data_IF_247546995077
#
_entry.id   IF_247546995077
#
_cell.length_a   1.000
_cell.length_b   1.000
_cell.length_c   1.000
_cell.angle_alpha   90.00
_cell.angle_beta   90.00
_cell.angle_gamma   90.00
#
_symmetry.space_group_name_H-M   'P 1'
#
loop_
_entity.id
_entity.type
_entity.pdbx_description
1 polymer ?
#
# COMPACT_ATOMS: atom_id res chain seq x y z
N UNK A 1 24.41 0.62 11.65
CA UNK A 1 23.41 0.77 10.48
C UNK A 1 23.08 2.03 9.72
N UNK A 2 22.65 1.94 8.50
CA UNK A 2 22.47 2.81 7.38
C UNK A 2 21.32 3.91 7.77
N UNK A 3 21.89 5.32 7.88
CA UNK A 3 21.09 6.18 7.87
C UNK A 3 19.97 6.66 6.50
N UNK A 4 18.63 6.24 6.47
CA UNK A 4 18.32 6.95 5.68
C UNK A 4 17.74 8.80 5.38
N UNK A 5 17.64 9.25 4.23
CA UNK A 5 17.83 10.89 4.24
C UNK A 5 16.25 11.17 4.19
N UNK A 6 15.33 11.06 5.44
CA UNK A 6 14.03 11.26 5.85
C UNK A 6 13.61 12.79 5.44
N UNK A 7 13.28 13.13 3.97
CA UNK A 7 13.33 14.36 3.80
C UNK A 7 11.84 14.56 3.19
N UNK A 8 10.26 14.36 4.51
CA UNK A 8 8.98 14.45 4.08
C UNK A 8 8.76 15.07 3.49
N UNK A 9 8.06 14.89 2.32
CA UNK A 9 6.92 16.04 1.29
C UNK A 9 5.66 15.91 2.15
N UNK A 10 5.35 17.57 2.18
CA UNK A 10 3.88 18.13 2.78
C UNK A 10 3.04 17.93 1.39
N UNK A 11 2.19 16.95 1.87
CA UNK A 11 1.23 16.32 0.25
C UNK A 11 0.12 17.75 0.69
N UNK A 12 -0.45 18.72 1.31
CA UNK A 12 -0.96 19.84 1.59
C UNK A 12 -2.20 19.28 1.51
N UNK A 13 -2.29 18.00 2.09
CA UNK A 13 -3.63 16.83 2.08
C UNK A 13 -4.35 16.96 3.76
N UNK A 14 -5.54 17.44 3.74
CA UNK A 14 -6.42 17.31 5.22
C UNK A 14 -6.91 15.75 5.66
N UNK A 15 -6.25 15.25 6.64
CA UNK A 15 -6.65 14.00 6.73
C UNK A 15 -7.99 13.57 7.05
N UNK A 16 -8.15 12.30 6.67
CA UNK A 16 -9.20 11.37 6.17
C UNK A 16 -9.76 10.81 7.48
N UNK A 17 -11.12 11.23 7.61
CA UNK A 17 -11.58 10.14 8.38
C UNK A 17 -12.37 9.19 8.28
N UNK A 18 -12.00 7.55 8.62
CA UNK A 18 -11.84 6.24 8.47
C UNK A 18 -13.09 5.73 8.55
N UNK A 19 -14.07 4.94 7.59
CA UNK A 19 -15.09 4.32 7.98
C UNK A 19 -14.92 2.77 7.63
N UNK A 20 -15.07 1.83 8.45
CA UNK A 20 -14.66 0.45 8.58
C UNK A 20 -16.22 -0.28 8.31
N UNK A 21 -16.77 -0.58 7.17
CA UNK A 21 -17.48 -1.68 6.74
C UNK A 21 -17.43 -3.13 6.40
N UNK A 22 -18.82 -3.61 6.56
CA UNK A 22 -18.83 -4.73 5.44
C UNK A 22 -18.05 -5.01 4.54
N UNK A 23 -18.28 -4.00 3.42
CA UNK A 23 -17.77 -4.05 1.94
C UNK A 23 -15.88 -3.25 2.05
N UNK A 24 -15.52 -3.24 3.28
CA UNK A 24 -14.33 -2.47 3.31
C UNK A 24 -13.84 -1.57 3.82
N UNK A 25 -12.83 -0.50 3.57
CA UNK A 25 -12.42 0.49 4.10
C UNK A 25 -12.67 1.73 2.96
N UNK A 26 -13.30 2.95 3.94
CA UNK A 26 -13.55 3.84 3.17
C UNK A 26 -13.36 4.93 3.95
N UNK A 27 -12.91 5.74 2.91
CA UNK A 27 -12.65 7.48 3.27
C UNK A 27 -13.29 7.99 3.21
N UNK A 28 -13.51 9.19 3.87
CA UNK A 28 -14.54 10.72 3.81
C UNK A 28 -13.79 11.76 3.72
N UNK A 29 -13.69 12.67 2.66
CA UNK A 29 -12.56 13.80 2.13
C UNK A 29 -13.37 15.20 2.74
N UNK A 30 -12.61 15.89 3.27
CA UNK A 30 -12.80 17.18 3.74
C UNK A 30 -14.23 17.43 2.63
N UNK A 31 -14.40 17.35 1.61
CA UNK A 31 -15.90 17.82 0.83
C UNK A 31 -16.90 17.05 0.87
N UNK A 32 -16.92 15.86 2.21
CA UNK A 32 -17.62 14.99 2.49
C UNK A 32 -17.99 13.65 1.52
N UNK A 33 -17.33 13.92 0.42
CA UNK A 33 -17.36 12.44 -0.31
C UNK A 33 -16.16 11.41 0.21
N UNK A 34 -17.13 10.46 -0.09
CA UNK A 34 -17.06 9.03 0.28
C UNK A 34 -16.04 8.22 -0.81
N UNK A 35 -14.80 8.24 -0.23
CA UNK A 35 -14.14 7.43 -1.16
C UNK A 35 -13.13 5.95 -0.95
N UNK A 36 -13.45 4.74 -2.08
CA UNK A 36 -13.28 3.50 -1.28
C UNK A 36 -11.16 3.04 -1.07
N UNK A 37 -11.20 2.52 0.13
CA UNK A 37 -9.53 1.78 -0.58
C UNK A 37 -8.83 1.49 -1.86
N UNK A 38 -7.88 1.98 -1.80
CA UNK A 38 -7.70 1.29 -2.89
C UNK A 38 -7.22 -0.13 -2.95
N UNK A 39 -6.50 -0.75 -1.94
CA UNK A 39 -6.45 -1.93 -1.57
C UNK A 39 -8.31 -2.88 -1.09
N UNK A 40 -9.01 -2.16 -1.04
CA UNK A 40 -10.24 -2.52 -1.41
C UNK A 40 -10.84 -2.83 -2.66
N UNK A 41 -10.50 -1.82 -3.89
CA UNK A 41 -10.93 -1.63 -5.10
C UNK A 41 -10.03 -2.82 -5.69
N UNK A 42 -8.91 -2.42 -5.66
CA UNK A 42 -7.67 -3.47 -6.64
C UNK A 42 -7.74 -4.76 -6.16
N UNK A 43 -8.29 -4.96 -4.71
CA UNK A 43 -8.73 -6.78 -3.82
C UNK A 43 -9.97 -7.09 -4.75
N UNK A 44 -10.41 -6.36 -5.70
CA UNK A 44 -12.14 -6.92 -5.45
C UNK A 44 -12.11 -8.24 -6.01
N UNK A 45 -11.45 -8.29 -7.24
CA UNK A 45 -11.84 -10.04 -8.09
C UNK A 45 -11.26 -11.08 -7.16
N UNK A 46 -10.63 -10.87 -5.91
CA UNK A 46 -10.15 -12.01 -5.31
C UNK A 46 -10.97 -12.24 -3.90
N UNK A 47 -11.67 -11.52 -3.52
CA UNK A 47 -12.07 -10.82 -2.00
C UNK A 47 -13.76 -12.03 -2.07
N UNK A 48 -14.46 -12.60 -2.68
CA UNK A 48 -14.45 -13.42 -2.17
C UNK A 48 -14.01 -15.06 -1.70
N UNK A 49 -12.88 -15.29 -2.35
CA UNK A 49 -11.99 -16.17 -2.16
C UNK A 49 -11.75 -16.21 -1.03
N UNK A 50 -10.86 -14.56 -0.37
CA UNK A 50 -10.42 -14.67 0.66
C UNK A 50 -11.13 -14.79 1.53
N UNK A 51 -12.84 -13.85 1.90
CA UNK A 51 -13.46 -14.00 2.72
C UNK A 51 -14.22 -15.46 3.01
N UNK A 52 -14.29 -16.10 2.20
CA UNK A 52 -14.53 -17.97 2.16
C UNK A 52 -13.41 -17.94 3.22
N UNK A 53 -12.64 -18.06 3.04
CA UNK A 53 -11.07 -18.72 3.46
C UNK A 53 -11.04 -18.01 4.95
N UNK A 54 -10.95 -16.71 4.95
CA UNK A 54 -11.18 -15.81 6.46
C UNK A 54 -12.14 -16.70 7.39
N UNK A 55 -13.45 -16.60 7.04
CA UNK A 55 -14.32 -17.41 7.36
C UNK A 55 -13.86 -18.90 7.80
N UNK A 56 -13.15 -19.57 7.43
CA UNK A 56 -13.08 -20.94 7.88
C UNK A 56 -11.61 -21.05 8.27
N UNK A 57 -10.89 -19.83 8.59
CA UNK A 57 -9.38 -20.12 8.95
C UNK A 57 -9.29 -18.75 10.09
N UNK A 58 -10.60 -18.23 10.86
CA UNK A 58 -10.36 -17.04 11.47
C UNK A 58 -9.08 -16.23 12.06
N UNK A 59 -8.22 -18.13 13.42
CA UNK A 59 -6.93 -17.18 13.49
C UNK A 59 -5.81 -16.93 12.80
N UNK A 60 -5.72 -17.89 11.75
CA UNK A 60 -4.92 -17.67 10.61
C UNK A 60 -4.93 -16.75 9.71
N UNK A 61 -6.08 -16.21 9.56
CA UNK A 61 -6.50 -14.78 9.46
C UNK A 61 -6.44 -13.66 10.10
N UNK A 62 -6.30 -13.54 11.35
CA UNK A 62 -6.14 -12.82 12.47
C UNK A 62 -4.68 -12.68 12.52
N UNK A 63 -3.76 -14.00 12.61
CA UNK A 63 -2.28 -13.94 12.43
C UNK A 63 -1.52 -13.15 11.36
N UNK A 64 -2.40 -13.52 9.71
CA UNK A 64 -1.79 -12.52 8.93
C UNK A 64 -1.82 -11.43 8.53
N UNK A 65 -3.08 -10.62 9.43
CA UNK A 65 -3.36 -9.49 9.71
C UNK A 65 -2.21 -8.51 10.59
N UNK A 66 -2.17 -8.98 11.64
CA UNK A 66 -0.99 -9.28 12.65
C UNK A 66 0.15 -9.11 11.98
N UNK A 67 0.57 -9.78 11.86
CA UNK A 67 2.06 -10.04 11.12
C UNK A 67 2.23 -8.40 10.02
N UNK A 68 1.00 -8.50 9.13
CA UNK A 68 1.23 -7.16 7.81
C UNK A 68 1.47 -5.76 9.13
N UNK A 69 0.38 -6.04 9.92
CA UNK A 69 0.43 -4.64 10.69
C UNK A 69 2.01 -4.02 11.50
N UNK A 70 2.27 -5.09 11.93
CA UNK A 70 3.64 -5.12 12.39
C UNK A 70 4.74 -5.24 11.77
N UNK A 71 4.82 -5.59 10.66
CA UNK A 71 6.23 -5.45 9.55
C UNK A 71 6.17 -4.25 9.27
N UNK A 72 4.85 -3.19 8.74
CA UNK A 72 4.69 -1.95 8.11
C UNK A 72 5.30 -0.99 9.09
N UNK A 73 4.39 -1.59 10.59
CA UNK A 73 5.43 -0.47 11.81
C UNK A 73 6.57 -0.68 11.88
N UNK A 74 7.07 -1.51 12.26
CA UNK A 74 8.26 -1.95 12.10
C UNK A 74 9.86 -1.21 10.90
N UNK A 75 9.00 -1.70 9.61
CA UNK A 75 9.65 -0.85 8.54
C UNK A 75 9.36 0.81 8.50
N UNK A 76 8.54 1.22 8.87
CA UNK A 76 8.24 2.59 8.73
C UNK A 76 9.04 3.20 10.09
N UNK A 77 9.52 2.59 11.27
CA UNK A 77 10.54 3.67 12.07
C UNK A 77 12.11 3.16 11.52
N UNK A 78 11.69 1.93 10.90
CA UNK A 78 13.28 1.98 10.12
C UNK A 78 13.62 2.91 9.83
N UNK A 79 12.81 2.70 8.65
CA UNK A 79 13.08 4.21 7.79
C UNK A 79 12.88 5.17 7.81
N UNK A 80 12.45 5.44 9.18
CA UNK A 80 12.50 7.08 9.99
C UNK A 80 14.02 7.07 10.48
N UNK A 81 14.47 6.26 10.65
CA UNK A 81 15.83 6.02 11.70
C UNK A 81 15.36 5.94 12.98
N UNK A 82 14.18 5.43 13.57
CA UNK A 82 14.15 5.07 14.72
C UNK A 82 14.44 4.13 15.24
N UNK A 83 14.62 3.60 16.65
CA UNK A 83 14.41 2.14 17.41
C UNK A 83 13.56 1.52 17.06
N UNK A 84 13.70 0.12 16.38
CA UNK A 84 12.98 -0.64 16.07
C UNK A 84 13.40 -1.88 17.27
N UNK A 85 12.24 -1.94 17.97
CA UNK A 85 12.25 -3.20 18.86
C UNK A 85 11.27 -4.30 18.59
N UNK A 86 12.25 -5.81 18.53
CA UNK A 86 12.23 -7.17 17.76
C UNK A 86 11.04 -7.33 18.99
N UNK A 87 10.07 -8.32 18.45
CA UNK A 87 8.61 -8.49 18.60
C UNK A 87 8.22 -9.60 19.38
N UNK A 88 9.82 -10.53 19.91
CA UNK A 88 9.60 -11.48 20.59
C UNK A 88 9.00 -12.91 19.52
N UNK A 89 8.00 -12.36 18.52
CA UNK A 89 7.47 -13.54 17.01
C UNK A 89 8.92 -13.58 16.12
N UNK A 90 9.45 -14.66 16.06
CA UNK A 90 10.74 -15.15 15.50
C UNK A 90 10.12 -14.62 13.83
N UNK A 91 8.88 -15.12 13.32
CA UNK A 91 8.54 -14.69 11.99
C UNK A 91 8.29 -13.40 11.97
N UNK A 92 7.73 -12.83 12.28
CA UNK A 92 7.87 -11.55 11.89
C UNK A 92 8.85 -10.67 12.12
N UNK A 93 9.94 -10.80 13.02
CA UNK A 93 11.39 -10.63 13.63
C UNK A 93 12.13 -10.97 12.35
N UNK A 94 12.10 -12.19 11.65
CA UNK A 94 12.70 -12.88 10.23
C UNK A 94 12.31 -11.71 9.33
N UNK A 95 10.74 -11.44 9.25
CA UNK A 95 10.94 -10.87 7.54
C UNK A 95 11.37 -9.66 7.79
N UNK A 96 10.96 -8.71 8.88
CA UNK A 96 11.50 -7.28 9.24
C UNK A 96 13.41 -7.64 8.76
N UNK A 97 13.88 -8.21 9.46
CA UNK A 97 15.00 -8.52 9.22
C UNK A 97 15.66 -8.76 8.07
N UNK A 98 15.10 -9.61 6.81
CA UNK A 98 15.14 -9.78 5.62
C UNK A 98 14.97 -8.89 4.58
N UNK A 99 13.61 -7.90 5.22
CA UNK A 99 13.15 -6.60 4.57
C UNK A 99 14.02 -5.65 4.75
N UNK A 100 14.51 -5.10 5.97
CA UNK A 100 14.88 -4.24 6.67
C UNK A 100 17.05 -4.20 5.87
N UNK A 101 17.63 -5.45 5.57
CA UNK A 101 18.57 -5.95 5.12
C UNK A 101 18.83 -5.04 3.30
N UNK A 102 17.33 -5.72 2.78
CA UNK A 102 17.60 -5.49 1.81
C UNK A 102 17.26 -4.40 1.19
N UNK A 103 16.77 -3.64 1.91
CA UNK A 103 16.00 -2.03 1.39
C UNK A 103 17.49 -1.20 2.06
N UNK A 104 18.15 -1.67 2.86
CA UNK A 104 19.62 -0.97 3.06
C UNK A 104 20.53 -0.83 2.07
N UNK A 105 20.25 -1.80 0.74
CA UNK A 105 20.88 -1.37 -0.21
C UNK A 105 20.41 -0.64 -0.94
N UNK A 106 19.07 -0.77 -1.22
CA UNK A 106 18.68 0.01 -2.48
C UNK A 106 17.83 1.59 -2.19
N UNK A 107 17.27 1.77 -0.85
CA UNK A 107 16.64 2.55 -0.58
C UNK A 107 17.23 4.21 0.00
N UNK A 108 17.57 5.18 -0.90
CA UNK A 108 17.93 6.70 -0.05
C UNK A 108 17.51 7.57 0.12
N UNK A 109 16.87 8.12 -0.06
CA UNK A 109 16.23 9.41 -0.16
C UNK A 109 14.46 8.81 0.08
N UNK A 110 13.97 9.26 1.39
CA UNK A 110 12.41 8.81 1.87
C UNK A 110 11.76 9.68 1.83
N UNK A 111 10.81 10.32 1.06
CA UNK A 111 9.52 11.02 0.81
C UNK A 111 7.98 11.11 1.53
N UNK A 112 8.15 9.85 1.66
CA UNK A 112 6.84 9.66 1.97
C UNK A 112 6.85 8.20 3.12
N UNK A 113 6.20 8.02 4.37
CA UNK A 113 6.02 6.44 4.82
C UNK A 113 4.75 6.64 5.27
N UNK A 114 4.02 5.39 5.89
CA UNK A 114 2.68 5.51 5.43
C UNK A 114 1.27 6.61 5.67
N UNK A 115 2.03 7.06 4.31
CA UNK A 115 1.24 8.38 4.39
C UNK A 115 0.25 8.13 3.71
N UNK A 116 -1.35 8.18 4.00
CA UNK A 116 -2.14 8.68 3.57
C UNK A 116 -2.48 10.05 2.66
N UNK A 117 -2.99 9.45 1.29
CA UNK A 117 -3.38 9.63 0.06
C UNK A 117 -4.78 9.66 -0.34
N UNK A 118 -5.09 10.55 -1.38
CA UNK A 118 -6.53 10.50 -1.52
C UNK A 118 -6.93 11.40 -2.87
N UNK A 119 -7.53 10.42 -3.73
CA UNK A 119 -7.65 11.87 -5.35
C UNK A 119 -9.34 12.00 -5.44
N UNK A 120 -10.01 12.62 -5.86
CA UNK A 120 -11.38 12.55 -6.03
C UNK A 120 -11.78 12.55 -7.28
N UNK A 121 -10.37 13.18 -8.09
CA UNK A 121 -10.41 12.69 -9.51
C UNK A 121 -10.36 11.29 -9.96
N UNK A 122 -9.41 10.56 -9.47
CA UNK A 122 -9.37 9.04 -9.63
C UNK A 122 -10.37 8.34 -8.81
N UNK A 123 -11.05 9.02 -7.99
CA UNK A 123 -12.17 8.68 -7.04
C UNK A 123 -11.78 7.31 -6.22
N UNK A 124 -10.81 7.36 -5.30
CA UNK A 124 -9.69 6.60 -4.43
C UNK A 124 -9.25 6.82 -3.50
N UNK A 125 -8.48 6.26 -2.26
CA UNK A 125 -8.28 6.60 -1.11
C UNK A 125 -7.49 5.83 -0.53
N UNK A 126 -6.33 6.53 0.17
CA UNK A 126 -5.74 4.80 0.82
C UNK A 126 -3.91 5.26 1.41
N UNK A 127 -3.74 4.41 2.29
CA UNK A 127 -2.28 4.83 2.83
C UNK A 127 -1.12 4.25 1.90
N UNK A 128 -0.25 4.56 1.17
CA UNK A 128 0.97 4.21 0.48
C UNK A 128 1.95 4.09 1.48
N UNK A 129 3.17 3.03 1.69
CA UNK A 129 3.81 2.35 2.77
C UNK A 129 5.24 3.11 2.44
N UNK A 130 5.90 3.38 1.28
CA UNK A 130 6.59 4.12 1.09
C UNK A 130 6.73 4.85 0.30
N UNK A 131 7.65 5.79 -0.28
CA UNK A 131 7.72 6.84 -1.38
C UNK A 131 9.02 7.25 -0.93
N UNK A 132 10.25 6.90 -1.78
CA UNK A 132 11.07 6.93 -1.92
C UNK A 132 12.20 7.05 -3.22
N UNK A 133 13.20 7.70 -2.98
CA UNK A 133 14.18 6.67 -4.09
C UNK A 133 14.87 5.72 -4.08
N UNK A 134 14.53 4.70 -4.65
CA UNK A 134 15.01 3.27 -4.94
C UNK A 134 16.13 2.76 -6.00
N UNK A 135 16.87 2.43 -5.83
CA UNK A 135 18.10 1.90 -6.76
C UNK A 135 18.29 3.67 -7.52
N UNK A 136 18.13 4.71 -7.59
CA UNK A 136 18.42 5.79 -7.72
C UNK A 136 17.25 6.35 -8.57
N UNK A 137 16.10 6.00 -8.50
CA UNK A 137 14.73 6.55 -9.44
C UNK A 137 13.66 6.44 -8.14
N UNK A 138 12.69 7.65 -8.25
CA UNK A 138 11.45 8.08 -7.38
C UNK A 138 10.44 6.67 -7.65
N UNK A 139 10.31 6.07 -6.70
CA UNK A 139 9.21 4.67 -6.74
C UNK A 139 8.46 4.96 -5.46
N UNK A 140 7.12 4.41 -5.66
CA UNK A 140 6.08 3.88 -4.93
C UNK A 140 6.48 2.28 -4.55
N UNK A 141 6.58 1.98 -2.82
CA UNK A 141 7.29 0.87 -2.60
C UNK A 141 5.97 0.29 -1.69
N UNK A 142 5.84 -1.04 -1.91
CA UNK A 142 5.33 -1.94 -1.23
C UNK A 142 5.61 -2.76 -0.46
N UNK A 143 5.33 -3.18 0.79
CA UNK A 143 6.25 -4.42 1.87
C UNK A 143 4.89 -5.12 2.05
N UNK A 144 5.43 -6.70 1.61
CA UNK A 144 4.22 -7.61 2.27
C UNK A 144 5.05 -8.82 2.85
N UNK A 145 4.53 -8.81 3.95
CA UNK A 145 4.78 -10.35 4.62
C UNK A 145 4.09 -11.20 4.12
N UNK A 146 4.34 -12.99 2.94
CA UNK A 146 3.99 -13.76 3.28
C UNK A 146 4.85 -15.13 3.69
N UNK A 147 3.76 -16.54 3.84
CA UNK A 147 4.05 -17.59 4.12
C UNK A 147 4.95 -18.58 3.15
N UNK A 148 5.02 -18.10 1.56
CA UNK A 148 5.81 -18.36 1.08
C UNK A 148 5.45 -17.83 -0.30
N UNK A 149 6.34 -17.80 -1.27
CA UNK A 149 6.62 -17.21 -2.37
C UNK A 149 5.13 -16.69 -3.58
N UNK A 150 5.23 -15.47 -4.11
CA UNK A 150 4.64 -15.90 -5.08
C UNK A 150 4.77 -15.61 -6.40
N UNK A 151 3.36 -15.79 -7.23
CA UNK A 151 3.81 -15.88 -8.68
C UNK A 151 3.41 -14.40 -8.98
N UNK A 152 4.46 -13.80 -10.08
CA UNK A 152 3.57 -12.46 -10.76
C UNK A 152 2.05 -11.94 -11.34
N UNK A 153 1.47 -13.09 -11.46
CA UNK A 153 0.70 -13.47 -12.18
C UNK A 153 -0.75 -13.68 -10.83
N UNK A 154 -0.05 -13.89 -9.54
CA UNK A 154 -0.79 -13.82 -8.26
C UNK A 154 -1.02 -12.52 -7.40
N UNK A 155 -0.14 -11.87 -7.84
CA UNK A 155 0.19 -10.64 -7.13
C UNK A 155 0.32 -9.26 -8.39
N UNK A 156 -1.01 -9.34 -9.08
CA UNK A 156 -1.11 -7.86 -9.66
C UNK A 156 -1.95 -7.11 -9.19
N UNK A 157 -3.15 -7.18 -8.14
CA UNK A 157 -3.57 -6.43 -7.23
C UNK A 157 -2.55 -5.47 -6.35
N UNK A 158 -0.82 -6.19 -6.18
CA UNK A 158 -0.26 -5.12 -5.10
C UNK A 158 0.15 -3.94 -6.43
N UNK A 159 0.82 -4.69 -7.62
CA UNK A 159 1.11 -3.72 -8.58
C UNK A 159 -0.09 -2.58 -9.03
N UNK A 160 -1.27 -2.75 -9.29
CA UNK A 160 -2.32 -1.63 -9.20
C UNK A 160 -2.85 -0.99 -8.35
N UNK A 161 -2.31 -1.49 -6.58
CA UNK A 161 -1.98 -0.98 -5.30
C UNK A 161 -0.96 0.57 -5.68
N UNK A 162 -0.13 -0.12 -5.99
CA UNK A 162 1.41 0.49 -5.72
C UNK A 162 1.36 1.59 -7.00
N UNK A 163 0.75 1.40 -8.49
CA UNK A 163 0.56 2.29 -9.28
C UNK A 163 -0.76 3.27 -8.62
N UNK A 164 -1.99 3.08 -8.51
CA UNK A 164 -3.03 4.19 -7.64
C UNK A 164 -2.19 5.11 -6.65
N UNK A 165 -1.49 4.64 -6.08
CA UNK A 165 -0.46 5.35 -5.33
C UNK A 165 0.59 6.74 -5.80
N UNK A 166 0.88 6.04 -7.23
CA UNK A 166 1.86 6.65 -8.02
C UNK A 166 0.84 7.46 -8.69
N UNK A 167 -0.17 7.54 -9.32
CA UNK A 167 -0.98 8.64 -10.08
C UNK A 167 -1.25 9.55 -8.85
N UNK A 168 -1.61 9.16 -7.84
CA UNK A 168 -2.15 10.16 -6.71
C UNK A 168 -0.68 10.97 -6.12
N UNK A 169 -0.37 10.71 -5.81
CA UNK A 169 1.58 10.95 -5.85
C UNK A 169 1.88 12.22 -6.91
N UNK A 170 1.79 11.68 -8.01
CA UNK A 170 1.85 12.64 -9.26
C UNK A 170 1.17 13.59 -9.52
N UNK A 171 -0.52 13.05 -9.31
CA UNK A 171 -1.23 14.44 -9.11
C UNK A 171 -1.39 15.51 -8.16
N UNK A 172 -0.83 15.39 -6.46
CA UNK A 172 -0.93 15.80 -6.00
C UNK A 172 0.60 16.97 -5.96
N UNK A 173 1.83 16.13 -6.58
CA UNK A 173 3.02 16.77 -6.60
C UNK A 173 3.27 17.28 -7.47
N UNK A 174 2.65 17.02 -8.92
CA UNK A 174 3.69 16.95 -10.32
C UNK A 174 4.63 15.68 -10.51
N UNK A 175 5.20 15.45 -9.61
CA UNK A 175 6.22 14.45 -9.58
C UNK A 175 6.00 13.15 -10.15
N UNK A 176 6.33 12.67 -11.66
CA UNK A 176 6.24 11.59 -11.78
C UNK A 176 6.72 10.56 -11.09
N UNK A 177 6.20 9.45 -10.60
CA UNK A 177 7.07 8.23 -10.26
C UNK A 177 7.34 7.14 -11.43
N UNK A 178 8.47 6.69 -11.40
CA UNK A 178 9.56 6.30 -12.40
C UNK A 178 9.09 4.85 -12.50
N UNK A 179 8.86 3.85 -11.44
CA UNK A 179 8.84 2.98 -11.16
C UNK A 179 7.71 2.88 -9.50
N UNK A 180 7.09 1.46 -10.17
CA UNK A 180 6.67 0.72 -8.46
C UNK A 180 7.62 -0.55 -8.53
N UNK A 181 7.48 -0.61 -6.81
CA UNK A 181 7.97 -1.62 -6.06
C UNK A 181 7.58 -2.38 -5.12
N UNK A 182 7.39 -3.94 -4.96
CA UNK A 182 6.94 -5.04 -4.86
C UNK A 182 7.90 -5.98 -4.06
N UNK A 183 8.06 -5.27 -2.71
CA UNK A 183 8.79 -6.60 -2.01
C UNK A 183 8.11 -7.08 -0.79
N UNK A 184 8.55 -8.62 -1.35
CA UNK A 184 7.41 -9.49 -0.59
C UNK A 184 8.57 -10.41 0.40
N UNK A 185 8.86 -10.24 1.79
CA UNK A 185 9.30 -10.89 2.62
C UNK A 185 8.80 -12.65 2.90
N UNK A 186 9.40 -13.57 2.86
CA UNK A 186 8.58 -14.72 2.83
C UNK A 186 9.34 -15.46 4.45
N UNK A 187 8.37 -15.95 5.22
CA UNK A 187 8.72 -17.03 5.72
C UNK A 187 9.75 -18.35 5.72
N UNK A 188 9.65 -18.60 4.94
CA UNK A 188 10.45 -19.22 4.10
C UNK A 188 12.13 -19.09 4.30
N UNK A 189 12.21 -17.58 4.80
CA UNK A 189 13.80 -17.11 4.73
C UNK A 189 14.23 -16.06 3.26
N UNK A 190 13.38 -16.36 1.91
CA UNK A 190 13.32 -15.64 0.86
C UNK A 190 12.67 -14.16 0.73
N UNK A 191 13.47 -13.21 0.05
CA UNK A 191 13.30 -11.96 -0.57
C UNK A 191 12.68 -11.94 -2.26
N UNK A 192 11.54 -11.91 -2.45
CA UNK A 192 10.83 -11.25 -3.57
C UNK A 192 10.88 -9.85 -4.09
N UNK A 193 11.76 -9.44 -5.48
CA UNK A 193 11.40 -8.28 -5.54
C UNK A 193 10.83 -8.39 -7.06
N UNK A 194 9.91 -7.27 -6.90
CA UNK A 194 9.09 -7.29 -8.08
C UNK A 194 9.12 -5.10 -8.48
N UNK A 195 10.40 -5.46 -9.47
CA UNK A 195 9.78 -3.58 -10.15
C UNK A 195 9.51 -3.78 -11.31
N UNK A 196 8.40 -2.58 -11.88
CA UNK A 196 7.41 -2.61 -12.39
C UNK A 196 7.48 -0.97 -12.88
N UNK A 197 6.73 -0.61 -14.30
CA UNK A 197 6.34 0.53 -14.63
C UNK A 197 4.95 0.71 -14.13
N UNK A 198 4.49 2.02 -13.52
CA UNK A 198 3.24 1.90 -13.12
C UNK A 198 2.39 2.11 -14.50
N UNK A 199 2.59 2.48 -15.60
CA UNK A 199 1.68 2.67 -17.36
C UNK A 199 1.42 1.44 -17.30
N UNK A 200 2.17 0.38 -17.18
CA UNK A 200 2.02 -1.17 -17.45
C UNK A 200 0.33 -1.62 -16.53
N UNK A 201 -0.08 -0.80 -15.69
CA UNK A 201 -0.84 -1.18 -14.32
C UNK A 201 -2.27 -0.38 -14.62
N UNK A 202 -1.91 1.10 -15.27
CA UNK A 202 -2.78 1.79 -15.30
C UNK A 202 -4.42 1.67 -15.83
N UNK A 203 -4.62 1.21 -16.83
CA UNK A 203 -5.74 0.36 -17.21
C UNK A 203 -6.40 -0.70 -16.38
N UNK A 204 -5.31 -1.42 -15.44
CA UNK A 204 -5.93 -2.77 -14.80
C UNK A 204 -6.57 -2.02 -13.02
N UNK A 205 -6.49 -1.04 -13.28
CA UNK A 205 -6.40 0.12 -11.79
C UNK A 205 -7.97 0.80 -12.35
N UNK A 206 -7.89 1.26 -13.42
CA UNK A 206 -8.91 1.89 -14.05
C UNK A 206 -10.32 1.19 -14.38
N UNK A 207 -9.75 -0.10 -14.50
CA UNK A 207 -10.94 -1.39 -14.44
C UNK A 207 -11.58 -2.12 -12.96
N UNK A 208 -10.30 -1.71 -12.37
CA UNK A 208 -11.08 -2.30 -11.11
C UNK A 208 -11.87 -1.19 -10.24
N UNK A 209 -11.66 -0.02 -10.38
CA UNK A 209 -12.34 1.56 -10.37
C UNK A 209 -13.84 1.10 -10.97
N UNK A 210 -13.85 1.14 -12.32
CA UNK A 210 -15.27 0.71 -12.85
C UNK A 210 -15.97 -0.59 -12.31
N UNK A 211 -15.08 -1.86 -12.04
CA UNK A 211 -15.83 -2.84 -11.55
C UNK A 211 -16.43 -3.03 -10.47
N UNK A 212 -15.73 -1.71 -9.47
CA UNK A 212 -16.28 -1.20 -8.27
C UNK A 212 -17.67 -1.49 -7.74
N UNK A 213 -18.83 -1.88 -7.16
CA UNK A 213 -20.28 -2.30 -7.18
C UNK A 213 -20.95 -0.93 -7.09
N UNK A 214 -20.37 -0.04 -6.18
CA UNK A 214 -20.64 1.14 -5.61
C UNK A 214 -20.10 2.55 -6.51
N UNK A 215 -19.11 2.05 -7.95
CA UNK A 215 -18.99 3.12 -8.51
C UNK A 215 -20.03 4.05 -8.99
N UNK A 216 -21.04 3.69 -9.77
CA UNK A 216 -22.31 4.16 -10.15
C UNK A 216 -22.87 5.22 -8.80
N UNK A 217 -23.36 4.60 -7.42
CA UNK A 217 -23.53 5.49 -6.36
C UNK A 217 -22.47 6.44 -6.28
N UNK A 218 -20.92 6.16 -5.95
CA UNK A 218 -19.81 7.36 -5.34
C UNK A 218 -20.42 8.90 -7.19
N UNK A 219 -20.58 7.96 -7.98
CA UNK A 219 -20.58 9.37 -9.03
C UNK A 219 -21.68 10.03 -8.98
N UNK A 220 -23.05 9.93 -8.20
CA UNK A 220 -23.69 10.58 -8.52
C UNK A 220 -23.76 11.11 -6.49
N UNK A 221 -23.40 11.30 -5.85
CA UNK A 221 -23.10 11.99 -4.72
C UNK A 221 -22.72 13.74 -4.79
N UNK A 222 -23.18 13.73 -3.96
CA UNK A 222 -23.40 15.95 -4.01
C UNK A 222 -21.87 16.03 -3.30
N UNK A 223 -21.07 17.01 -4.17
CA UNK A 223 -20.21 17.46 -3.13
C UNK A 223 -20.70 18.55 -2.55
N UNK A 224 -20.06 18.82 -1.21
CA UNK A 224 -20.48 19.97 -0.27
C UNK A 224 -20.82 21.51 -0.64
N UNK A 225 -20.10 21.80 -1.89
CA UNK A 225 -20.06 22.43 -2.67
C UNK A 225 -20.78 22.65 -3.97
N UNK A 226 -21.53 21.74 -4.22
CA UNK A 226 -22.73 21.87 -5.77
C UNK A 226 -23.19 22.27 -5.45
#
# INVERSE_FOLDING_TARGET
>A
MKKYNYIPVDLGLAPLSVVEGEEGRTYVTPSGRKLPSVTTVTGFDGREGIEIWRRKNPAEAQRTCDRGNKLHSMMEKYLKNEEVELTENIEIDSLFSIMSHHVSNFIDNVYALEQQMWSESIGLAGRADCICDYDGKLSVVDFKGSTREKTESGIKNYFQQATAYSLMYREITGKKVDQIVVLVACETGTLQEFIKKPIAYVDGVLSAIKNDPQWYERQSQPTLFS
#
